data_IF_418553390727
#
_entry.id   IF_418553390727
#
_cell.length_a   1.000
_cell.length_b   1.000
_cell.length_c   1.000
_cell.angle_alpha   90.00
_cell.angle_beta   90.00
_cell.angle_gamma   90.00
#
_symmetry.space_group_name_H-M   'P 1'
#
loop_
_entity.id
_entity.type
_entity.pdbx_description
1 polymer ?
#
# COMPACT_ATOMS: atom_id res chain seq x y z
N UNK A 1 -13.64 -4.73 29.57
CA UNK A 1 -12.61 -4.20 28.73
C UNK A 1 -13.11 -2.38 28.75
N UNK A 2 -12.28 -2.04 29.87
CA UNK A 2 -11.96 -0.70 29.67
C UNK A 2 -11.67 0.21 28.73
N UNK A 3 -12.30 0.70 28.19
CA UNK A 3 -12.06 1.50 26.65
C UNK A 3 -11.30 2.52 27.08
N UNK A 4 -10.07 2.06 26.14
CA UNK A 4 -9.06 3.27 26.40
C UNK A 4 -9.37 4.90 25.55
N UNK A 5 -9.36 5.31 25.96
CA UNK A 5 -9.51 6.73 25.54
C UNK A 5 -8.55 7.45 26.06
N UNK A 6 -7.57 7.62 24.84
CA UNK A 6 -6.21 8.52 24.26
C UNK A 6 -6.64 9.70 24.09
N UNK A 7 -7.43 10.87 25.55
CA UNK A 7 -7.77 12.37 24.79
C UNK A 7 -5.46 13.11 24.59
N UNK A 8 -5.62 13.02 23.25
CA UNK A 8 -4.10 13.65 22.69
C UNK A 8 -4.38 15.06 23.64
N UNK A 9 -4.03 15.73 24.82
CA UNK A 9 -3.88 17.31 24.66
C UNK A 9 -2.31 17.41 24.19
N UNK A 10 -2.49 18.53 23.69
CA UNK A 10 -1.25 18.65 22.50
C UNK A 10 -0.26 19.56 23.41
N UNK A 11 0.53 19.10 23.99
CA UNK A 11 1.16 20.48 24.36
C UNK A 11 2.76 19.58 24.15
N UNK A 12 3.42 20.74 23.11
CA UNK A 12 4.95 20.81 22.34
C UNK A 12 5.64 21.04 24.07
N UNK A 13 6.09 19.97 24.09
CA UNK A 13 7.52 19.96 25.28
C UNK A 13 8.81 19.33 24.44
N UNK A 14 9.66 19.37 23.68
CA UNK A 14 11.03 19.08 23.46
C UNK A 14 11.93 18.25 24.54
N UNK A 15 11.92 17.29 24.14
CA UNK A 15 12.83 16.54 24.80
C UNK A 15 13.64 15.23 23.95
N UNK A 16 14.85 14.77 24.64
CA UNK A 16 15.87 14.09 23.82
C UNK A 16 15.71 12.47 24.00
N UNK A 17 14.65 11.77 23.82
CA UNK A 17 14.89 10.48 23.49
C UNK A 17 14.40 9.93 22.59
N UNK A 18 15.20 9.92 21.47
CA UNK A 18 15.07 9.48 20.24
C UNK A 18 15.20 8.27 19.69
N UNK A 19 15.76 7.73 20.05
CA UNK A 19 16.69 6.14 20.11
C UNK A 19 15.66 4.88 20.53
N UNK A 20 14.87 4.93 21.84
CA UNK A 20 14.31 4.20 22.23
C UNK A 20 12.73 3.32 22.16
N UNK A 21 11.88 4.40 21.49
CA UNK A 21 10.77 4.05 21.25
C UNK A 21 10.99 2.64 20.35
N UNK A 22 11.54 3.19 19.01
CA UNK A 22 11.67 2.51 17.70
C UNK A 22 11.99 1.23 18.00
N UNK A 23 12.79 0.97 19.01
CA UNK A 23 13.94 0.24 19.55
C UNK A 23 12.54 -0.65 20.38
N UNK A 24 11.34 -0.44 21.20
CA UNK A 24 10.54 -1.10 22.13
C UNK A 24 9.48 -1.96 20.95
N UNK A 25 9.33 -1.36 19.89
CA UNK A 25 8.36 -2.09 18.79
C UNK A 25 9.36 -2.70 18.06
N UNK A 26 10.61 -2.26 17.49
CA UNK A 26 11.04 -3.63 16.85
C UNK A 26 11.59 -4.70 17.83
N UNK A 27 12.13 -4.39 19.10
CA UNK A 27 11.87 -5.63 20.55
C UNK A 27 10.87 -6.26 20.21
N UNK A 28 9.33 -5.62 20.37
CA UNK A 28 8.28 -6.47 19.87
C UNK A 28 8.23 -7.62 18.82
N UNK A 29 7.95 -7.08 17.91
CA UNK A 29 8.04 -7.56 16.39
C UNK A 29 9.20 -8.96 16.22
N UNK A 30 10.44 -8.38 16.63
CA UNK A 30 11.72 -9.37 16.86
C UNK A 30 10.96 -10.45 17.59
N UNK A 31 10.64 -10.44 18.92
CA UNK A 31 10.08 -11.53 19.90
C UNK A 31 8.51 -12.28 19.12
N UNK A 32 8.13 -11.88 18.59
CA UNK A 32 6.84 -12.30 17.80
C UNK A 32 7.42 -12.84 16.97
N UNK A 33 8.27 -12.41 15.97
CA UNK A 33 9.37 -13.26 14.97
C UNK A 33 9.82 -14.91 15.47
N UNK A 34 10.37 -14.42 16.59
CA UNK A 34 11.47 -15.49 17.04
C UNK A 34 10.43 -16.23 17.82
N UNK A 35 9.52 -16.18 18.39
CA UNK A 35 8.58 -17.00 19.46
C UNK A 35 7.65 -17.86 18.23
N UNK A 36 6.93 -17.53 16.76
CA UNK A 36 6.26 -18.11 15.91
C UNK A 36 7.54 -18.84 14.78
N UNK A 37 8.58 -18.57 15.05
CA UNK A 37 9.83 -19.21 14.27
C UNK A 37 9.90 -20.07 15.14
N UNK A 38 10.20 -20.38 16.23
CA UNK A 38 10.17 -21.74 17.44
C UNK A 38 9.14 -22.59 17.49
N UNK A 39 8.29 -22.12 17.30
CA UNK A 39 6.13 -22.77 17.42
C UNK A 39 6.46 -23.65 16.29
N UNK A 40 6.87 -22.89 15.31
CA UNK A 40 6.96 -23.50 13.58
C UNK A 40 7.49 -24.35 13.42
N UNK A 41 8.89 -24.57 14.02
CA UNK A 41 9.88 -25.07 13.66
C UNK A 41 9.92 -26.55 14.75
N UNK A 42 9.13 -26.52 15.86
CA UNK A 42 8.71 -27.50 16.90
C UNK A 42 7.71 -28.40 15.87
N UNK A 43 6.62 -27.68 15.14
CA UNK A 43 5.30 -28.10 14.49
C UNK A 43 6.22 -28.90 13.43
N UNK A 44 7.48 -28.48 12.80
CA UNK A 44 7.81 -29.25 11.82
C UNK A 44 8.18 -30.80 12.15
N UNK A 45 9.19 -30.44 13.45
CA UNK A 45 10.37 -31.48 13.84
C UNK A 45 8.45 -32.53 14.18
N UNK A 46 7.92 -32.18 14.84
CA UNK A 46 7.26 -33.30 15.43
C UNK A 46 6.18 -34.24 14.71
N UNK A 47 5.92 -33.43 13.60
CA UNK A 47 5.24 -34.28 12.45
C UNK A 47 6.33 -35.13 11.57
N UNK A 48 7.53 -35.02 11.72
CA UNK A 48 8.91 -35.96 11.30
C UNK A 48 8.40 -36.04 9.42
N UNK A 49 8.35 -34.07 8.96
CA UNK A 49 7.70 -33.63 8.03
C UNK A 49 8.85 -34.00 6.82
N UNK A 50 8.68 -35.09 5.68
CA UNK A 50 9.41 -34.37 4.48
C UNK A 50 9.01 -33.26 3.66
N UNK A 51 9.91 -32.36 3.62
CA UNK A 51 10.17 -30.88 3.54
C UNK A 51 9.21 -30.37 2.42
N UNK A 52 8.63 -30.86 1.23
CA UNK A 52 8.05 -30.05 0.25
C UNK A 52 6.84 -29.87 -0.06
N UNK A 53 5.94 -31.07 0.49
CA UNK A 53 4.29 -30.59 0.73
C UNK A 53 3.96 -30.67 1.53
N UNK A 54 4.04 -31.08 3.02
CA UNK A 54 3.41 -31.22 4.57
C UNK A 54 3.84 -30.11 4.88
N UNK A 55 4.88 -28.73 4.80
CA UNK A 55 4.68 -27.78 5.47
C UNK A 55 3.50 -26.84 5.56
N UNK A 56 3.83 -26.90 4.06
CA UNK A 56 2.31 -25.59 3.89
C UNK A 56 1.27 -25.81 4.27
N UNK A 57 0.80 -27.65 4.64
CA UNK A 57 -0.91 -27.45 5.21
C UNK A 57 -0.47 -27.77 6.50
N UNK A 58 -0.12 -28.54 7.40
CA UNK A 58 -0.17 -28.68 8.76
C UNK A 58 0.59 -27.40 9.92
N UNK A 59 2.15 -27.05 9.24
CA UNK A 59 2.37 -26.22 10.53
C UNK A 59 2.01 -24.65 8.91
N UNK A 60 1.30 -23.83 10.21
CA UNK A 60 0.78 -22.68 9.41
C UNK A 60 1.14 -21.61 10.41
N UNK A 61 1.75 -20.52 9.67
CA UNK A 61 2.64 -19.24 9.51
C UNK A 61 1.49 -18.09 9.84
N UNK A 62 1.02 -17.55 11.51
CA UNK A 62 0.27 -16.55 12.21
C UNK A 62 -0.08 -15.35 11.06
N UNK A 63 -0.73 -14.70 10.44
CA UNK A 63 -1.37 -13.16 10.06
C UNK A 63 0.24 -12.26 11.01
N UNK A 64 0.07 -12.45 12.43
CA UNK A 64 0.75 -11.43 13.24
C UNK A 64 2.40 -11.90 12.81
N UNK A 65 3.00 -13.14 12.74
CA UNK A 65 4.05 -13.13 12.30
C UNK A 65 4.77 -12.86 11.15
N UNK A 66 3.41 -12.75 9.76
CA UNK A 66 3.56 -12.39 8.42
C UNK A 66 3.68 -10.42 8.51
N UNK A 67 3.00 -10.27 9.78
CA UNK A 67 3.08 -8.85 9.57
C UNK A 67 4.25 -7.77 10.77
N UNK A 68 5.08 -8.83 11.23
CA UNK A 68 6.02 -8.65 11.93
C UNK A 68 7.14 -9.05 11.41
N UNK A 69 7.83 -10.18 10.23
CA UNK A 69 8.22 -10.09 9.35
C UNK A 69 7.97 -8.97 8.23
N UNK A 70 6.85 -8.73 7.63
CA UNK A 70 6.83 -7.12 7.00
C UNK A 70 7.67 -6.25 7.17
N UNK A 71 7.42 -5.98 8.63
CA UNK A 71 7.77 -4.79 9.83
C UNK A 71 9.56 -5.16 9.75
N UNK A 72 10.18 -6.17 10.46
CA UNK A 72 11.39 -5.83 10.12
C UNK A 72 12.09 -6.05 8.91
N UNK A 73 11.81 -7.06 7.88
CA UNK A 73 12.37 -7.11 6.98
C UNK A 73 11.80 -6.72 5.44
N UNK A 74 10.80 -6.04 5.15
CA UNK A 74 9.99 -5.14 4.35
C UNK A 74 9.48 -6.38 3.67
N UNK A 75 9.01 -7.51 3.56
CA UNK A 75 9.28 -8.83 2.78
C UNK A 75 8.07 -9.39 3.09
N UNK A 76 7.42 -10.22 2.60
CA UNK A 76 6.13 -10.97 3.08
C UNK A 76 7.33 -12.37 3.30
N UNK A 77 6.56 -13.27 4.48
CA UNK A 77 7.17 -14.49 4.92
C UNK A 77 6.38 -16.05 4.33
N UNK A 78 7.49 -16.56 3.83
CA UNK A 78 7.15 -17.72 3.40
C UNK A 78 7.77 -18.77 4.76
N UNK A 79 6.84 -19.82 4.58
CA UNK A 79 7.34 -21.60 5.58
C UNK A 79 9.05 -21.45 5.47
N UNK A 80 9.83 -21.24 4.08
CA UNK A 80 11.07 -21.93 3.96
C UNK A 80 12.01 -20.98 4.98
N UNK A 81 11.29 -19.37 5.10
CA UNK A 81 12.65 -18.31 5.72
C UNK A 81 12.61 -18.27 7.17
N UNK A 82 12.01 -19.27 7.98
CA UNK A 82 12.62 -19.76 9.11
C UNK A 82 13.39 -20.89 9.24
N UNK A 83 13.97 -21.26 8.03
CA UNK A 83 15.46 -22.38 8.36
C UNK A 83 15.90 -21.30 7.57
N UNK A 84 17.43 -21.15 8.40
CA UNK A 84 18.79 -20.93 8.24
C UNK A 84 19.05 -20.83 7.05
N UNK A 85 19.22 -22.01 6.85
CA UNK A 85 20.24 -22.56 5.49
C UNK A 85 18.95 -22.41 4.04
N UNK A 86 18.05 -21.17 4.28
CA UNK A 86 17.10 -20.58 3.06
C UNK A 86 17.79 -19.53 2.07
N UNK A 87 17.58 -19.97 1.36
CA UNK A 87 17.91 -18.11 0.57
C UNK A 87 17.12 -17.78 -0.59
N UNK A 88 15.97 -16.88 -0.44
CA UNK A 88 15.33 -16.68 -1.23
C UNK A 88 15.91 -16.34 -2.66
N UNK A 89 14.52 -16.87 -3.92
CA UNK A 89 15.34 -16.51 -5.38
C UNK A 89 15.10 -14.95 -5.23
N UNK A 90 16.26 -14.58 -6.36
CA UNK A 90 16.56 -13.47 -7.02
C UNK A 90 16.47 -13.28 -8.51
N UNK A 91 16.07 -12.14 -8.55
CA UNK A 91 15.81 -11.61 -10.04
C UNK A 91 17.04 -11.09 -10.37
N UNK A 92 17.64 -11.85 -11.69
CA UNK A 92 19.50 -11.72 -12.20
C UNK A 92 19.62 -10.83 -13.12
N UNK A 93 18.17 -10.58 -13.70
CA UNK A 93 18.13 -9.24 -15.26
C UNK A 93 17.04 -8.79 -15.13
N UNK A 94 17.04 -7.28 -16.02
CA UNK A 94 16.44 -6.48 -16.47
C UNK A 94 15.71 -6.66 -17.89
N UNK A 95 14.25 -7.04 -18.13
CA UNK A 95 13.94 -6.66 -19.41
C UNK A 95 12.76 -5.71 -19.54
N UNK A 96 13.38 -5.10 -20.27
CA UNK A 96 12.79 -3.83 -21.05
C UNK A 96 10.88 -4.37 -20.89
N UNK A 97 10.37 -3.16 -20.91
CA UNK A 97 8.70 -3.76 -21.05
C UNK A 97 8.82 -2.72 -22.73
N UNK A 98 8.36 -3.42 -23.36
CA UNK A 98 7.75 -2.40 -24.95
C UNK A 98 6.51 -2.07 -24.68
N UNK A 99 5.91 -1.48 -24.93
CA UNK A 99 4.36 -0.81 -25.10
C UNK A 99 3.84 -1.44 -26.53
N UNK A 100 2.99 -2.07 -26.52
CA UNK A 100 2.28 -2.83 -28.02
C UNK A 100 1.67 -1.98 -28.73
N UNK A 101 2.41 -1.01 -30.07
CA UNK A 101 2.10 -0.39 -30.51
C UNK A 101 0.76 -0.38 -31.10
N UNK A 102 -0.23 -1.31 -31.25
CA UNK A 102 -1.54 -0.46 -31.42
C UNK A 102 -2.39 -0.32 -30.33
N UNK A 103 -1.89 -0.69 -29.12
CA UNK A 103 -2.29 0.30 -27.28
C UNK A 103 -2.12 1.70 -27.90
N UNK A 104 -0.29 1.81 -28.19
CA UNK A 104 -0.01 3.40 -28.04
C UNK A 104 -0.73 4.36 -29.13
N UNK A 105 -0.86 3.96 -30.34
CA UNK A 105 -1.63 4.58 -31.33
C UNK A 105 -3.40 4.62 -30.62
N UNK A 106 -3.55 4.20 -30.29
CA UNK A 106 -5.19 3.78 -29.84
C UNK A 106 -5.52 4.72 -28.47
N UNK A 107 -4.32 4.58 -27.74
CA UNK A 107 -4.86 5.19 -26.55
C UNK A 107 -5.20 4.52 -25.58
N UNK A 108 -4.74 3.29 -25.58
CA UNK A 108 -5.36 2.70 -24.49
C UNK A 108 -4.41 1.97 -23.60
N UNK A 109 -4.39 2.38 -22.39
CA UNK A 109 -3.84 1.54 -20.87
C UNK A 109 -4.47 0.42 -20.25
N UNK A 110 -3.39 -0.08 -19.52
CA UNK A 110 -3.84 -1.13 -19.14
C UNK A 110 -2.90 -1.54 -17.80
N UNK A 111 -3.06 -3.15 -17.31
CA UNK A 111 -2.45 -3.58 -16.74
C UNK A 111 -2.84 -5.09 -16.70
N UNK A 112 -1.66 -6.13 -16.59
CA UNK A 112 -1.66 -7.73 -16.54
C UNK A 112 -1.02 -7.99 -15.43
N UNK A 113 -1.56 -9.73 -14.80
CA UNK A 113 -1.34 -10.46 -13.88
C UNK A 113 -1.26 -11.05 -14.27
N UNK A 114 0.65 -11.76 -14.55
CA UNK A 114 0.69 -13.39 -15.08
C UNK A 114 1.41 -13.75 -13.68
N UNK A 115 1.43 -15.38 -13.32
CA UNK A 115 1.40 -16.49 -12.73
C UNK A 115 2.38 -17.37 -12.99
N UNK A 116 3.40 -17.66 -12.55
CA UNK A 116 4.34 -18.38 -12.94
C UNK A 116 5.14 -19.37 -12.21
N UNK A 117 5.76 -20.24 -12.33
CA UNK A 117 6.89 -21.05 -11.14
C UNK A 117 8.41 -20.42 -11.90
N UNK A 118 9.05 -21.23 -10.79
CA UNK A 118 10.33 -20.56 -11.28
C UNK A 118 11.19 -22.17 -10.99
N UNK A 119 12.23 -22.54 -11.91
CA UNK A 119 12.94 -23.75 -11.89
C UNK A 119 13.93 -24.06 -10.82
N UNK A 120 14.28 -25.00 -10.75
CA UNK A 120 15.96 -24.96 -10.15
C UNK A 120 17.25 -24.45 -10.57
N UNK A 121 17.09 -24.27 -12.11
CA UNK A 121 17.51 -23.50 -12.85
C UNK A 121 17.65 -22.34 -13.09
N UNK A 122 16.54 -21.51 -12.38
CA UNK A 122 16.51 -20.18 -12.22
C UNK A 122 15.66 -19.62 -13.60
N UNK A 123 15.04 -20.64 -14.63
CA UNK A 123 13.84 -20.39 -15.36
C UNK A 123 12.47 -20.05 -14.98
N UNK A 124 11.83 -19.36 -15.61
CA UNK A 124 10.54 -18.98 -15.79
C UNK A 124 9.71 -20.56 -16.40
N UNK A 125 8.67 -21.03 -15.52
CA UNK A 125 8.25 -21.82 -16.19
C UNK A 125 6.25 -21.67 -15.95
N UNK A 126 5.79 -22.28 -16.87
CA UNK A 126 4.45 -22.53 -16.88
C UNK A 126 3.57 -20.89 -16.97
N UNK A 127 3.94 -19.94 -18.06
CA UNK A 127 3.38 -18.64 -17.58
C UNK A 127 2.12 -18.71 -17.62
N UNK A 128 1.13 -17.76 -16.92
CA UNK A 128 -0.76 -17.76 -17.35
C UNK A 128 -0.62 -16.29 -17.07
N UNK A 129 -1.05 -15.88 -17.95
CA UNK A 129 -2.15 -14.82 -17.54
C UNK A 129 -3.73 -15.21 -16.90
N UNK A 130 -2.99 -14.24 -15.30
CA UNK A 130 -4.66 -14.60 -14.71
C UNK A 130 -5.40 -12.93 -14.83
N UNK A 131 -4.69 -12.68 -14.89
CA UNK A 131 -5.92 -11.10 -15.21
C UNK A 131 -5.61 -9.79 -16.03
N UNK A 132 -6.21 -10.03 -16.79
CA UNK A 132 -5.87 -8.43 -17.62
C UNK A 132 -7.19 -7.81 -18.31
N UNK A 133 -6.91 -6.35 -17.84
CA UNK A 133 -7.56 -5.05 -18.01
C UNK A 133 -7.20 -4.20 -18.77
N UNK A 134 -7.89 -3.16 -20.04
CA UNK A 134 -7.55 -2.24 -20.17
C UNK A 134 -8.58 -1.11 -20.84
N UNK A 135 -8.57 0.15 -20.67
CA UNK A 135 -9.18 0.83 -21.28
C UNK A 135 -8.66 2.25 -22.44
N UNK A 136 -9.67 2.77 -22.73
CA UNK A 136 -9.13 4.22 -23.26
C UNK A 136 -8.72 5.53 -22.67
N UNK A 137 -7.51 5.63 -22.55
CA UNK A 137 -7.25 6.97 -22.01
C UNK A 137 -7.95 8.11 -22.78
N UNK A 138 -8.10 7.91 -23.74
CA UNK A 138 -8.76 8.92 -24.30
C UNK A 138 -10.44 9.55 -23.66
N UNK A 139 -10.75 8.63 -23.42
CA UNK A 139 -12.07 8.77 -22.34
C UNK A 139 -12.13 9.52 -21.36
N UNK A 140 -12.90 10.35 -20.77
CA UNK A 140 -12.92 10.86 -19.19
C UNK A 140 -13.43 9.57 -18.53
N UNK A 141 -13.64 8.72 -18.90
CA UNK A 141 -14.35 7.50 -17.69
C UNK A 141 -13.92 6.76 -18.44
N UNK A 142 -12.78 5.97 -18.34
CA UNK A 142 -11.81 4.54 -18.61
C UNK A 142 -11.87 3.91 -17.91
N UNK A 143 -13.42 3.15 -18.62
CA UNK A 143 -13.62 1.64 -18.02
C UNK A 143 -12.49 0.60 -18.47
N UNK A 144 -12.08 0.03 -17.52
CA UNK A 144 -11.04 -1.16 -17.60
C UNK A 144 -12.26 -2.17 -17.54
N UNK A 145 -11.76 -2.75 -19.04
CA UNK A 145 -12.83 -4.02 -19.47
C UNK A 145 -11.79 -5.43 -19.67
N UNK A 146 -11.85 -6.63 -19.41
CA UNK A 146 -10.81 -7.72 -19.79
C UNK A 146 -10.53 -7.12 -21.34
N UNK A 147 -9.54 -7.62 -21.16
CA UNK A 147 -8.35 -6.90 -22.84
C UNK A 147 -7.47 -8.36 -22.35
N UNK A 148 -7.08 -8.52 -24.18
CA UNK A 148 -6.02 -8.78 -24.28
C UNK A 148 -4.62 -8.81 -24.68
N UNK A 149 -4.55 -6.82 -24.83
CA UNK A 149 -3.85 -6.39 -26.20
C UNK A 149 -2.54 -6.09 -25.26
N UNK A 150 -2.02 -6.21 -24.18
CA UNK A 150 -1.12 -6.58 -23.63
C UNK A 150 -0.28 -8.09 -23.09
N UNK A 151 -1.35 -9.06 -23.24
CA UNK A 151 -0.92 -10.31 -22.90
C UNK A 151 0.26 -10.92 -23.62
N UNK A 152 0.41 -10.94 -24.86
CA UNK A 152 1.64 -10.90 -26.00
C UNK A 152 2.71 -10.86 -25.11
N UNK A 153 2.77 -9.60 -24.67
CA UNK A 153 4.04 -8.46 -24.38
C UNK A 153 4.09 -9.11 -22.81
N UNK A 154 3.77 -9.18 -22.10
CA UNK A 154 3.62 -9.12 -20.76
C UNK A 154 4.20 -10.97 -20.80
N UNK A 155 3.74 -12.19 -21.09
CA UNK A 155 4.29 -13.10 -21.49
C UNK A 155 5.75 -12.95 -22.37
N UNK A 156 6.30 -12.45 -22.84
CA UNK A 156 7.33 -12.48 -23.42
C UNK A 156 8.33 -12.14 -22.21
N UNK A 157 7.81 -11.13 -21.86
CA UNK A 157 8.51 -10.50 -20.64
C UNK A 157 9.18 -11.62 -19.53
N UNK A 158 7.87 -11.97 -18.98
CA UNK A 158 8.01 -13.05 -18.05
C UNK A 158 9.13 -14.45 -18.51
N UNK A 159 9.39 -14.68 -19.57
CA UNK A 159 10.02 -16.10 -19.90
C UNK A 159 11.33 -15.25 -20.38
N UNK A 160 11.55 -14.08 -20.79
CA UNK A 160 12.75 -13.83 -20.81
C UNK A 160 13.24 -13.46 -18.94
N UNK A 161 12.22 -12.92 -17.83
CA UNK A 161 13.53 -13.10 -16.55
C UNK A 161 14.02 -14.01 -16.12
N UNK A 162 15.25 -13.95 -15.55
CA UNK A 162 16.38 -14.91 -15.13
C UNK A 162 16.33 -15.02 -13.64
N UNK A 163 16.26 -16.22 -13.08
CA UNK A 163 16.40 -15.96 -11.21
C UNK A 163 17.76 -16.16 -11.01
N UNK A 164 18.42 -16.30 -9.93
CA UNK A 164 18.80 -17.10 -9.44
C UNK A 164 18.15 -17.87 -8.61
N UNK A 165 18.10 -19.21 -8.33
CA UNK A 165 16.93 -19.91 -7.88
C UNK A 165 16.66 -19.77 -6.37
N UNK A 166 16.26 -20.09 -5.74
CA UNK A 166 16.12 -20.36 -3.98
C UNK A 166 17.00 -21.56 -3.49
N UNK A 167 17.53 -21.41 -2.49
CA UNK A 167 18.18 -22.63 -1.87
C UNK A 167 17.98 -23.12 -0.71
N UNK A 168 17.93 -24.51 -0.36
CA UNK A 168 17.49 -24.76 1.01
C UNK A 168 18.78 -25.75 1.23
N UNK A 169 19.36 -25.35 2.09
CA UNK A 169 20.52 -26.71 2.50
C UNK A 169 21.28 -26.50 1.37
N UNK A 170 21.31 -25.10 0.75
CA UNK A 170 22.63 -25.41 -0.48
C UNK A 170 22.31 -25.82 -1.64
N UNK A 171 21.21 -26.68 -1.56
CA UNK A 171 20.86 -27.34 -3.18
C UNK A 171 19.46 -25.97 -3.65
N UNK A 172 19.46 -26.42 -4.38
CA UNK A 172 18.74 -25.23 -5.01
C UNK A 172 17.38 -25.83 -5.61
N UNK A 173 16.20 -25.35 -5.22
CA UNK A 173 14.91 -25.76 -4.97
C UNK A 173 13.86 -24.71 -6.22
N UNK A 174 13.09 -25.68 -6.58
CA UNK A 174 11.82 -24.42 -7.19
C UNK A 174 11.34 -23.49 -6.60
N UNK A 175 10.57 -22.99 -6.67
CA UNK A 175 9.67 -21.81 -6.29
C UNK A 175 8.03 -21.87 -7.36
N UNK A 176 7.12 -22.26 -6.68
CA UNK A 176 5.78 -21.84 -7.11
C UNK A 176 5.11 -20.86 -6.84
N UNK A 177 4.22 -20.73 -7.76
CA UNK A 177 3.22 -19.47 -7.78
C UNK A 177 3.30 -18.25 -7.16
N UNK A 178 4.62 -18.11 -8.20
CA UNK A 178 5.02 -16.72 -8.54
C UNK A 178 4.23 -16.03 -9.33
N UNK A 179 3.87 -14.75 -8.53
CA UNK A 179 2.64 -13.49 -9.08
C UNK A 179 3.52 -12.19 -9.49
N UNK A 180 3.32 -11.71 -10.73
CA UNK A 180 4.00 -10.60 -11.32
C UNK A 180 3.15 -9.61 -12.08
N UNK A 181 2.91 -8.36 -11.58
CA UNK A 181 1.72 -7.36 -12.65
C UNK A 181 2.38 -6.14 -13.39
N UNK A 182 2.29 -6.22 -14.31
CA UNK A 182 2.55 -5.18 -15.91
C UNK A 182 1.90 -4.41 -15.76
N UNK A 183 2.42 -3.47 -15.95
CA UNK A 183 1.82 -1.99 -16.41
C UNK A 183 1.61 -1.07 -17.22
N UNK A 184 1.06 -1.07 -17.96
CA UNK A 184 1.16 -0.21 -19.34
C UNK A 184 0.40 1.47 -19.20
N UNK A 185 1.30 2.06 -18.66
CA UNK A 185 0.52 3.48 -18.64
C UNK A 185 1.85 4.41 -19.73
N UNK A 186 1.17 5.27 -20.41
CA UNK A 186 1.80 6.21 -20.99
C UNK A 186 2.05 7.30 -20.30
N UNK A 187 3.42 8.14 -20.39
CA UNK A 187 3.53 9.27 -19.39
C UNK A 187 2.01 10.29 -19.53
N UNK A 188 2.08 10.98 -18.49
CA UNK A 188 1.12 12.05 -18.56
C UNK A 188 1.05 13.44 -19.46
N UNK A 189 1.10 13.17 -20.72
CA UNK A 189 1.51 14.08 -21.37
C UNK A 189 -0.20 14.71 -22.11
N UNK A 190 -0.95 15.37 -21.26
CA UNK A 190 -2.31 15.39 -21.50
C UNK A 190 -3.46 15.20 -20.99
N UNK A 191 -3.84 14.42 -19.67
CA UNK A 191 -5.54 13.57 -19.39
C UNK A 191 -6.24 14.90 -19.07
N UNK A 192 -6.01 16.42 -19.00
CA UNK A 192 -7.04 17.33 -19.06
C UNK A 192 -7.09 17.61 -20.00
N UNK A 193 -8.25 18.12 -20.79
CA UNK A 193 -8.19 18.88 -21.95
C UNK A 193 -7.76 20.32 -21.43
N UNK A 194 -7.24 20.89 -22.46
CA UNK A 194 -6.39 22.26 -21.81
C UNK A 194 -7.36 23.18 -21.18
N UNK A 195 -8.57 23.26 -21.51
CA UNK A 195 -9.19 24.25 -20.36
C UNK A 195 -9.14 23.82 -18.98
N UNK A 196 -9.77 22.46 -19.20
CA UNK A 196 -9.74 21.44 -17.83
C UNK A 196 -8.59 21.69 -16.67
N UNK A 197 -7.21 21.40 -17.57
CA UNK A 197 -6.28 21.67 -16.77
C UNK A 197 -6.17 22.97 -16.51
N UNK A 198 -6.30 24.25 -16.65
CA UNK A 198 -6.44 25.18 -16.26
C UNK A 198 -7.39 25.57 -15.49
N UNK A 199 -8.15 25.19 -15.23
CA UNK A 199 -9.72 25.25 -14.25
C UNK A 199 -8.72 24.14 -13.00
N UNK A 200 -8.32 23.17 -13.21
CA UNK A 200 -7.47 22.73 -12.14
C UNK A 200 -6.88 23.23 -11.37
N UNK A 201 -5.43 23.42 -12.51
CA UNK A 201 -4.26 24.28 -11.93
C UNK A 201 -4.86 26.04 -11.20
N UNK A 202 -6.26 26.86 -11.53
CA UNK A 202 -6.60 27.94 -10.78
C UNK A 202 -6.86 27.16 -9.54
N UNK A 203 -7.79 26.35 -9.50
CA UNK A 203 -8.05 25.96 -7.98
C UNK A 203 -6.98 24.93 -7.28
N UNK A 204 -6.04 24.69 -7.93
CA UNK A 204 -5.35 24.59 -6.71
C UNK A 204 -4.33 25.34 -6.28
N UNK A 205 -4.27 26.19 -6.74
CA UNK A 205 -3.57 27.43 -6.48
C UNK A 205 -4.44 28.60 -5.89
N UNK A 206 -5.10 28.31 -6.14
CA UNK A 206 -6.77 29.14 -4.90
C UNK A 206 -6.22 28.09 -3.39
N UNK A 207 -5.98 26.77 -3.42
CA UNK A 207 -6.12 25.74 -1.98
C UNK A 207 -4.37 26.66 -1.69
N UNK A 208 -3.67 26.60 -2.20
CA UNK A 208 -2.25 27.42 -2.31
C UNK A 208 -2.20 28.79 -1.06
N UNK A 209 -3.12 29.45 -1.57
CA UNK A 209 -3.33 30.72 -1.33
C UNK A 209 -4.28 31.08 -0.38
N UNK A 210 -4.51 29.47 0.80
CA UNK A 210 -5.90 29.48 1.57
C UNK A 210 -6.60 30.03 0.68
N UNK A 211 -7.43 30.17 -0.03
CA UNK A 211 -8.82 30.91 -0.69
C UNK A 211 -9.58 29.75 -1.28
N UNK A 212 -9.71 29.18 0.00
CA UNK A 212 -10.44 27.73 0.03
C UNK A 212 -11.83 28.26 -0.67
N UNK A 213 -12.68 29.14 -0.58
CA UNK A 213 -14.11 29.49 -1.01
C UNK A 213 -14.07 29.35 -2.75
N UNK A 214 -12.75 30.09 -3.06
CA UNK A 214 -12.60 30.22 -4.72
C UNK A 214 -11.97 29.19 -5.04
N UNK A 215 -11.47 28.47 -4.68
CA UNK A 215 -11.18 26.71 -5.11
C UNK A 215 -12.47 25.50 -5.54
N UNK A 216 -13.31 26.02 -4.29
CA UNK A 216 -14.52 25.29 -4.09
C UNK A 216 -15.19 25.63 -5.33
N UNK A 217 -15.29 26.96 -5.32
CA UNK A 217 -16.43 27.32 -6.38
C UNK A 217 -15.56 27.04 -8.21
N UNK A 218 -14.41 26.88 -8.12
CA UNK A 218 -13.79 26.39 -9.28
C UNK A 218 -13.99 25.47 -9.60
N UNK A 219 -14.17 24.65 -8.38
CA UNK A 219 -14.24 23.23 -8.54
C UNK A 219 -15.56 22.34 -8.90
N UNK A 220 -16.39 23.12 -8.32
CA UNK A 220 -18.25 22.86 -8.50
C UNK A 220 -18.64 23.41 -9.75
N UNK A 221 -18.01 24.38 -10.33
CA UNK A 221 -18.50 24.75 -11.63
C UNK A 221 -17.79 23.60 -12.83
N UNK A 222 -17.05 23.08 -12.54
CA UNK A 222 -16.14 21.97 -13.46
C UNK A 222 -16.81 20.38 -13.07
N UNK A 223 -17.45 19.77 -12.16
CA UNK A 223 -17.52 18.41 -11.60
C UNK A 223 -18.57 18.14 -12.64
N UNK A 224 -19.10 18.32 -13.42
CA UNK A 224 -20.16 17.68 -14.21
C UNK A 224 -19.03 17.63 -15.68
N UNK A 225 -17.85 17.76 -15.54
CA UNK A 225 -16.84 17.39 -16.79
C UNK A 225 -15.70 16.45 -16.23
N UNK A 226 -15.62 16.29 -15.17
CA UNK A 226 -14.71 15.66 -14.37
C UNK A 226 -14.47 15.71 -12.92
N UNK A 227 -14.87 14.21 -12.24
CA UNK A 227 -14.94 14.04 -11.04
C UNK A 227 -13.51 14.04 -10.16
N UNK A 228 -12.30 14.61 -10.92
CA UNK A 228 -11.05 14.96 -10.30
C UNK A 228 -11.51 16.74 -9.22
N UNK A 229 -12.64 16.76 -9.96
CA UNK A 229 -12.61 18.50 -9.41
C UNK A 229 -13.33 18.11 -7.61
N UNK A 230 -13.67 16.81 -7.33
CA UNK A 230 -13.91 16.09 -5.82
C UNK A 230 -12.90 16.39 -5.02
N UNK A 231 -11.35 16.06 -5.12
CA UNK A 231 -10.65 15.97 -4.78
C UNK A 231 -10.14 17.49 -4.46
N UNK A 232 -10.43 18.07 -5.35
CA UNK A 232 -10.64 19.79 -4.95
C UNK A 232 -11.32 20.09 -3.95
N UNK A 233 -12.47 19.97 -3.73
CA UNK A 233 -13.53 20.20 -2.77
C UNK A 233 -13.34 19.76 -1.68
N UNK A 234 -12.41 18.05 -1.67
CA UNK A 234 -12.00 17.47 -0.60
C UNK A 234 -11.19 18.10 0.22
N UNK A 235 -10.06 18.63 -0.37
CA UNK A 235 -8.99 18.66 0.02
C UNK A 235 -9.30 20.61 0.72
N UNK A 236 -10.03 21.19 -0.15
CA UNK A 236 -10.28 22.28 0.58
C UNK A 236 -10.91 22.54 1.91
N UNK A 237 -12.52 21.73 1.51
CA UNK A 237 -13.02 21.74 3.16
C UNK A 237 -12.05 21.20 4.31
N UNK A 238 -11.13 20.12 3.95
CA UNK A 238 -10.29 19.83 5.01
C UNK A 238 -8.81 20.99 5.49
N UNK A 239 -9.23 21.41 4.55
CA UNK A 239 -7.81 22.62 5.27
C UNK A 239 -8.59 23.61 5.90
N UNK A 240 -10.02 24.13 5.38
CA UNK A 240 -10.69 24.99 6.70
C UNK A 240 -11.20 24.47 8.02
N UNK A 241 -10.86 22.88 8.13
CA UNK A 241 -11.03 21.98 8.84
C UNK A 241 -12.81 21.51 9.10
N UNK A 242 -13.56 21.71 7.91
CA UNK A 242 -14.42 20.86 7.37
C UNK A 242 -14.50 20.09 7.49
N UNK A 243 -14.39 18.68 8.31
CA UNK A 243 -13.95 17.40 8.43
C UNK A 243 -15.28 16.93 7.52
N UNK A 244 -16.64 16.56 7.91
CA UNK A 244 -17.95 16.45 7.82
C UNK A 244 -17.21 16.56 5.62
N UNK A 245 -17.79 17.21 5.51
CA UNK A 245 -17.53 17.82 4.10
C UNK A 245 -16.69 17.31 3.43
N UNK A 246 -15.11 16.92 3.94
CA UNK A 246 -14.22 16.49 2.92
C UNK A 246 -13.98 15.26 3.12
N UNK A 247 -14.53 14.23 4.32
CA UNK A 247 -15.20 13.02 4.19
C UNK A 247 -16.42 12.48 3.26
N UNK A 248 -17.42 12.96 3.41
CA UNK A 248 -18.53 13.24 2.01
C UNK A 248 -17.70 13.40 0.61
N UNK A 249 -17.03 14.00 0.65
CA UNK A 249 -16.73 14.47 -0.63
C UNK A 249 -15.59 13.68 -1.23
N UNK A 250 -14.79 13.21 -0.10
CA UNK A 250 -13.72 11.73 -0.56
C UNK A 250 -14.46 10.25 -0.74
N UNK A 251 -15.53 10.20 -0.20
CA UNK A 251 -15.98 8.90 -0.41
C UNK A 251 -17.16 9.12 -1.38
N UNK A 252 -17.46 10.01 -1.82
CA UNK A 252 -17.98 10.18 -3.24
C UNK A 252 -16.90 10.01 -4.23
N UNK A 253 -15.85 10.83 -4.21
CA UNK A 253 -14.84 10.35 -5.21
C UNK A 253 -14.35 8.69 -5.00
N UNK A 254 -13.91 8.01 -3.54
CA UNK A 254 -13.56 7.26 -3.35
C UNK A 254 -14.92 6.25 -4.46
N UNK A 255 -16.09 5.57 -4.14
CA UNK A 255 -16.98 5.51 -4.87
C UNK A 255 -17.28 5.03 -6.29
N UNK A 256 -16.46 6.57 -6.83
CA UNK A 256 -16.56 6.81 -8.27
C UNK A 256 -15.21 5.79 -8.79
N UNK A 257 -13.87 5.72 -7.90
CA UNK A 257 -13.32 4.86 -8.38
C UNK A 257 -13.35 3.51 -8.03
N UNK A 258 -14.18 3.07 -7.29
CA UNK A 258 -14.11 1.64 -7.23
C UNK A 258 -15.61 1.27 -8.42
N UNK A 259 -16.09 2.17 -8.41
CA UNK A 259 -16.74 1.84 -9.61
C UNK A 259 -15.97 0.83 -10.82
N UNK A 260 -16.39 -0.47 -11.18
CA UNK A 260 -15.41 -0.83 -12.02
C UNK A 260 -15.33 -0.16 -12.69
N UNK A 261 -14.13 -0.35 -13.49
CA UNK A 261 -13.31 0.33 -13.98
C UNK A 261 -13.04 1.82 -14.66
N UNK A 262 -13.09 2.51 -13.57
CA UNK A 262 -12.53 3.93 -13.77
C UNK A 262 -11.59 3.92 -12.71
N UNK A 263 -10.20 5.04 -13.92
CA UNK A 263 -8.93 4.97 -13.57
C UNK A 263 -8.77 6.41 -13.09
N UNK A 264 -7.96 6.52 -11.79
CA UNK A 264 -7.14 8.03 -11.40
C UNK A 264 -5.94 7.80 -11.57
N UNK A 265 -4.74 8.94 -11.64
CA UNK A 265 -3.58 8.45 -11.37
C UNK A 265 -3.36 8.31 -10.19
N UNK A 266 -2.61 7.14 -9.35
CA UNK A 266 -2.36 6.78 -8.27
C UNK A 266 -2.04 7.32 -7.27
N UNK A 267 -1.29 8.39 -7.63
CA UNK A 267 -0.95 9.73 -6.34
C UNK A 267 -2.08 10.40 -6.44
N UNK A 268 -3.60 10.52 -7.11
CA UNK A 268 -4.82 10.99 -6.82
C UNK A 268 -5.37 10.28 -5.97
N UNK A 269 -5.28 8.93 -6.17
CA UNK A 269 -6.06 7.53 -4.73
C UNK A 269 -5.66 8.01 -3.77
N UNK A 270 -3.75 8.04 -3.74
CA UNK A 270 -2.91 8.41 -2.59
C UNK A 270 -3.92 9.35 -1.66
N UNK A 271 -3.80 10.39 -2.42
CA UNK A 271 -4.24 12.14 -1.82
C UNK A 271 -5.54 11.67 -1.29
N UNK A 272 -6.43 11.16 -2.16
CA UNK A 272 -7.90 10.82 -1.02
C UNK A 272 -8.08 9.69 0.00
N UNK A 273 -7.58 8.83 -0.04
CA UNK A 273 -7.34 8.21 0.99
C UNK A 273 -6.77 8.88 2.44
N UNK A 274 -5.28 9.82 2.08
CA UNK A 274 -5.01 10.61 2.64
C UNK A 274 -5.82 11.50 3.52
N UNK A 275 -6.84 12.36 2.88
CA UNK A 275 -8.03 13.17 3.04
C UNK A 275 -8.82 12.71 3.92
N UNK A 276 -9.59 11.45 3.24
CA UNK A 276 -10.66 10.36 4.14
C UNK A 276 -9.90 10.12 5.66
N UNK A 277 -8.55 9.65 5.37
CA UNK A 277 -8.31 8.75 6.61
C UNK A 277 -8.03 10.08 7.60
N UNK A 278 -7.67 11.01 7.25
CA UNK A 278 -7.03 12.43 8.29
C UNK A 278 -8.73 13.15 8.75
N UNK A 279 -9.59 12.79 7.51
CA UNK A 279 -11.18 13.49 8.25
C UNK A 279 -11.82 13.04 9.10
N UNK A 280 -11.51 11.38 8.51
CA UNK A 280 -12.25 10.66 9.51
C UNK A 280 -11.14 10.11 11.14
N UNK A 281 -10.08 10.79 11.34
CA UNK A 281 -9.21 10.56 12.59
C UNK A 281 -9.79 12.17 13.40
N UNK A 282 -10.23 13.46 12.70
CA UNK A 282 -10.44 14.15 13.37
C UNK A 282 -12.01 13.94 13.72
N UNK A 283 -12.60 13.43 13.35
CA UNK A 283 -14.08 13.24 13.50
C UNK A 283 -14.41 12.14 14.67
N UNK A 284 -13.15 11.45 14.99
CA UNK A 284 -12.89 10.54 16.01
C UNK A 284 -13.54 8.92 15.61
N UNK A 285 -13.59 8.80 14.46
CA UNK A 285 -14.63 7.78 13.43
C UNK A 285 -13.31 6.41 12.93
N UNK A 286 -12.59 6.39 14.31
CA UNK A 286 -11.49 4.94 14.24
C UNK A 286 -12.28 3.42 13.80
N UNK A 287 -13.16 2.89 13.82
CA UNK A 287 -13.55 2.17 13.19
C UNK A 287 -13.85 2.16 11.62
N UNK A 288 -14.14 3.21 11.04
CA UNK A 288 -14.08 3.50 9.94
C UNK A 288 -12.72 3.38 9.37
N UNK A 289 -11.71 3.78 9.90
CA UNK A 289 -10.67 4.13 9.42
C UNK A 289 -10.02 2.73 9.22
N UNK A 290 -10.36 2.01 10.34
CA UNK A 290 -9.45 0.30 10.22
C UNK A 290 -10.52 -0.67 9.21
N UNK A 291 -11.79 0.03 9.14
CA UNK A 291 -12.06 -0.41 7.73
C UNK A 291 -11.29 -0.75 6.62
N UNK A 292 -10.86 0.69 6.26
CA UNK A 292 -10.23 0.98 5.19
C UNK A 292 -9.17 0.42 5.25
N UNK A 293 -8.33 -0.09 5.66
CA UNK A 293 -7.19 -0.73 6.06
C UNK A 293 -7.32 -1.75 4.75
N UNK A 294 -7.57 -2.46 4.36
CA UNK A 294 -7.76 -3.68 3.32
C UNK A 294 -7.49 -2.45 1.62
N UNK A 295 -8.08 -1.36 1.57
CA UNK A 295 -8.04 -0.94 0.22
C UNK A 295 -7.26 0.03 0.16
N UNK A 296 -6.74 0.63 1.37
CA UNK A 296 -5.37 1.34 1.56
C UNK A 296 -3.97 0.50 1.49
N UNK A 297 -3.97 -0.63 1.87
CA UNK A 297 -3.38 -1.63 1.58
C UNK A 297 -2.69 -1.54 0.62
N UNK A 298 -3.34 -2.13 -0.46
CA UNK A 298 -3.47 -2.10 -2.08
C UNK A 298 -2.71 -1.44 -2.92
N UNK A 299 -3.09 0.28 -1.87
CA UNK A 299 -1.95 1.29 -2.79
C UNK A 299 -1.06 1.83 -2.06
N UNK A 300 -0.85 1.17 -0.56
CA UNK A 300 0.21 1.67 0.05
C UNK A 300 1.54 0.72 -0.38
N UNK A 301 1.29 -0.33 -0.26
CA UNK A 301 2.31 -1.61 -0.34
C UNK A 301 3.13 -1.45 -1.50
N UNK A 302 2.35 -1.61 -2.59
CA UNK A 302 2.92 -1.08 -3.74
C UNK A 302 4.39 -0.39 -4.16
N UNK A 303 4.32 0.73 -3.56
CA UNK A 303 5.16 1.91 -4.00
C UNK A 303 6.46 2.32 -2.64
N UNK A 304 7.69 2.49 -3.03
CA UNK A 304 8.38 3.01 -1.83
C UNK A 304 8.09 4.27 -1.78
N UNK A 305 8.14 5.07 -3.04
CA UNK A 305 8.13 6.46 -3.07
C UNK A 305 7.00 7.23 -2.28
N UNK A 306 6.02 6.48 -2.00
CA UNK A 306 5.16 6.89 -1.17
C UNK A 306 5.20 6.64 0.59
N UNK A 307 6.09 5.80 0.59
CA UNK A 307 6.67 5.50 2.77
C UNK A 307 6.24 7.01 3.23
N UNK A 308 7.09 8.08 2.66
CA UNK A 308 7.15 9.41 3.68
C UNK A 308 5.66 10.29 3.51
N UNK A 309 4.88 9.85 2.29
CA UNK A 309 4.17 10.94 2.43
C UNK A 309 2.86 9.93 3.37
N UNK A 310 2.97 8.77 3.06
CA UNK A 310 1.96 7.74 4.42
C UNK A 310 2.39 7.77 5.54
N UNK A 311 3.17 8.65 6.12
CA UNK A 311 3.70 8.07 7.36
C UNK A 311 2.77 8.77 8.22
N UNK A 312 1.94 9.89 7.90
CA UNK A 312 0.74 10.40 8.95
C UNK A 312 -0.77 9.22 8.68
N UNK A 313 -0.79 8.88 7.64
CA UNK A 313 -2.28 7.86 7.15
C UNK A 313 -1.39 7.05 8.39
N UNK A 314 -0.27 6.25 8.17
CA UNK A 314 0.07 5.14 8.68
C UNK A 314 -0.16 5.61 10.18
N UNK A 315 0.45 6.40 11.05
CA UNK A 315 -0.35 7.32 12.03
C UNK A 315 -1.47 7.16 12.71
N UNK A 316 -1.94 7.70 11.58
CA UNK A 316 -3.77 7.83 12.03
C UNK A 316 -4.25 6.05 12.30
N UNK A 317 -3.97 5.21 11.37
CA UNK A 317 -4.46 3.93 11.01
C UNK A 317 -4.03 3.12 12.58
N UNK A 318 -2.79 3.33 13.03
CA UNK A 318 -1.92 3.03 14.21
C UNK A 318 -2.44 3.26 15.46
N UNK A 319 -2.94 4.70 15.42
CA UNK A 319 -4.01 5.08 16.59
C UNK A 319 -5.24 4.83 16.78
N UNK A 320 -6.08 4.79 15.52
CA UNK A 320 -7.25 3.86 15.04
C UNK A 320 -7.19 2.09 15.81
N UNK A 321 -6.41 1.37 15.37
CA UNK A 321 -6.58 0.12 15.83
C UNK A 321 -6.24 0.10 17.67
N UNK A 322 -5.45 0.97 18.15
CA UNK A 322 -5.50 0.98 19.65
C UNK A 322 -6.86 1.38 20.16
N UNK A 323 -7.54 2.66 19.50
CA UNK A 323 -8.90 2.87 20.06
C UNK A 323 -9.51 1.91 19.77
N UNK A 324 -9.78 1.41 18.99
CA UNK A 324 -10.54 -0.35 18.57
C UNK A 324 -10.13 -1.56 19.13
N UNK A 325 -9.07 -1.41 19.70
CA UNK A 325 -8.62 -2.81 20.88
C UNK A 325 -7.88 -3.96 20.34
N UNK A 326 -7.20 -3.30 19.06
CA UNK A 326 -6.20 -4.10 18.34
C UNK A 326 -5.07 -3.51 18.47
N UNK A 327 -4.61 -3.88 19.73
CA UNK A 327 -2.50 -3.27 19.90
C UNK A 327 -1.75 -3.64 18.64
N UNK A 328 -1.41 -4.78 18.67
CA UNK A 328 -0.73 -5.60 18.06
C UNK A 328 -0.87 -4.77 16.14
N UNK A 329 -1.81 -4.58 16.11
CA UNK A 329 -1.69 -4.04 14.38
C UNK A 329 -1.37 -2.27 14.74
N UNK A 330 -1.97 -1.68 15.69
CA UNK A 330 -1.72 -0.76 16.24
C UNK A 330 -0.21 -0.35 16.04
N UNK A 331 0.28 -1.08 16.62
CA UNK A 331 1.98 -1.04 17.14
C UNK A 331 2.36 -1.13 15.60
N UNK A 332 1.91 -2.27 14.93
CA UNK A 332 2.55 -2.08 13.82
C UNK A 332 2.52 -0.45 12.64
N UNK A 333 1.79 -0.40 12.80
CA UNK A 333 0.61 1.20 12.13
C UNK A 333 2.05 2.14 12.45
N UNK A 334 2.26 2.43 14.13
CA UNK A 334 3.11 3.20 14.45
C UNK A 334 4.31 3.39 13.90
N UNK A 335 5.05 1.93 14.08
CA UNK A 335 6.21 1.84 13.84
C UNK A 335 6.47 1.95 11.99
N UNK A 336 5.48 1.69 11.39
CA UNK A 336 5.79 2.44 9.89
C UNK A 336 5.83 3.72 10.16
N UNK A 337 5.29 4.19 10.81
CA UNK A 337 4.84 5.65 10.49
C UNK A 337 5.80 6.39 11.22
N UNK A 338 6.66 5.78 12.02
CA UNK A 338 8.08 6.88 12.89
C UNK A 338 9.08 6.32 11.95
N UNK A 339 9.08 5.45 11.07
CA UNK A 339 10.16 4.92 10.20
C UNK A 339 10.54 5.54 9.19
N UNK A 340 9.41 6.26 8.50
CA UNK A 340 9.09 6.91 7.21
C UNK A 340 8.61 8.07 7.59
N UNK A 341 8.12 8.73 8.57
CA UNK A 341 8.39 10.23 8.96
C UNK A 341 9.02 11.82 7.85
N UNK A 342 8.68 12.42 7.94
CA UNK A 342 9.37 13.44 6.60
C UNK A 342 10.38 14.35 7.69
N UNK A 343 9.98 14.68 9.28
CA UNK A 343 10.64 15.41 9.60
C UNK A 343 10.83 14.96 11.06
N UNK A 344 12.03 15.56 11.81
CA UNK A 344 12.05 14.76 13.22
C UNK A 344 10.85 15.06 14.20
N UNK A 345 10.30 16.10 14.07
CA UNK A 345 9.31 16.70 14.79
C UNK A 345 7.65 15.49 14.56
N UNK A 346 8.23 15.34 13.07
CA UNK A 346 6.85 14.51 12.97
C UNK A 346 6.96 12.96 13.53
N UNK A 347 8.49 12.72 13.39
CA UNK A 347 9.31 11.32 14.17
C UNK A 347 8.96 11.28 15.78
N UNK A 348 9.09 12.59 16.51
CA UNK A 348 9.35 12.81 17.85
C UNK A 348 7.96 12.90 18.29
N UNK A 349 6.92 13.19 17.97
CA UNK A 349 5.35 13.10 17.78
C UNK A 349 4.94 12.09 18.43
N UNK A 350 5.31 11.08 16.87
CA UNK A 350 4.71 9.45 16.82
C UNK A 350 5.37 8.66 17.75
N UNK A 351 6.57 8.80 17.68
CA UNK A 351 7.31 8.07 19.48
C UNK A 351 6.79 8.46 20.77
N UNK A 352 6.61 9.57 20.72
CA UNK A 352 6.03 10.21 21.97
C UNK A 352 4.81 9.32 22.04
N UNK A 353 3.40 9.09 21.19
CA UNK A 353 2.19 8.00 21.13
C UNK A 353 2.95 6.60 21.28
N UNK A 354 3.89 6.14 20.80
CA UNK A 354 4.30 4.81 20.90
C UNK A 354 4.79 4.96 22.75
N UNK A 355 5.89 5.48 23.17
CA UNK A 355 6.07 5.79 24.38
C UNK A 355 5.10 5.21 25.04
N UNK A 356 4.06 5.96 25.43
CA UNK A 356 2.23 5.97 25.82
C UNK A 356 1.71 4.44 25.62
N UNK A 357 1.91 3.66 24.81
CA UNK A 357 1.34 2.71 24.62
C UNK A 357 2.28 1.49 24.83
N UNK A 358 3.36 1.37 24.96
CA UNK A 358 4.39 0.46 25.38
C UNK A 358 4.66 -0.29 26.77
N UNK A 359 3.62 0.11 27.63
CA UNK A 359 3.24 -0.49 28.64
C UNK A 359 2.15 -1.63 28.53
N UNK A 360 1.42 -1.55 27.10
CA UNK A 360 0.66 -2.88 26.58
C UNK A 360 0.95 -3.30 26.14
N UNK A 361 1.95 -3.08 25.02
CA UNK A 361 2.95 -4.10 24.46
C UNK A 361 3.66 -5.05 25.36
#
# INVERSE_FOLDING_TARGET
>A
MKRIKIFLSIMFAALPFQVEANKHIENYFTKLYQNEKSEFLECVNEENLDLKEQIKTKCKISTLAKDAAYFLFGTSLSSYDFFDQHTRFKKINEVKLSYPRKAQKTGIEGFTVVKYNISEDGDVLDPKIMESKCGDRRSPFTIFQTCTIFNKESLRIVKEIRYEPAKFEGKKISSDSISHSFTFVMEETGLLIKRKRRAFNDAQKAITQRDFEKAITIAEANLESDYIFMSIIASANYQQGNYLKAKEWSNKLKDELLKEGRKLPESMIVRIYIILVSSLFNLGEYEEITNLEIEFSIYSKARSKYKSILAMTNFYFGVSYINTGNIHKGAYYLGFAAKNSKSKAESDYIESVIDQISSYL
#
